data_IF_500942464030
#
_entry.id   IF_500942464030
#
_cell.length_a   1.000
_cell.length_b   1.000
_cell.length_c   1.000
_cell.angle_alpha   90.00
_cell.angle_beta   90.00
_cell.angle_gamma   90.00
#
_symmetry.space_group_name_H-M   'P 1'
#
loop_
_entity.id
_entity.type
_entity.pdbx_description
1 polymer ?
#
# COMPACT_ATOMS: atom_id res chain seq x y z
N UNK A 1 -16.59 -20.01 -0.33
CA UNK A 1 -15.71 -19.30 -1.12
C UNK A 1 -14.19 -19.47 0.27
N UNK A 2 -13.28 -20.31 -0.04
CA UNK A 2 -12.07 -20.55 0.57
C UNK A 2 -11.04 -19.11 0.90
N UNK A 3 -10.27 -18.90 1.28
CA UNK A 3 -9.36 -18.05 1.53
C UNK A 3 -8.89 -16.98 0.43
N UNK A 4 -8.00 -18.02 -0.45
CA UNK A 4 -7.63 -17.82 -1.97
C UNK A 4 -8.99 -17.34 -3.05
N UNK A 5 -9.97 -17.66 -2.69
CA UNK A 5 -11.14 -17.08 -3.74
C UNK A 5 -11.10 -16.10 -3.58
N UNK A 6 -11.43 -15.57 -1.70
CA UNK A 6 -11.68 -14.14 -1.37
C UNK A 6 -10.61 -13.37 -1.84
N UNK A 7 -9.27 -13.55 -1.56
CA UNK A 7 -8.50 -12.85 -2.31
C UNK A 7 -8.27 -12.65 -3.85
N UNK A 8 -8.30 -13.50 -4.61
CA UNK A 8 -8.92 -13.42 -6.36
C UNK A 8 -10.17 -12.94 -6.18
N UNK A 9 -10.77 -12.39 -5.38
CA UNK A 9 -11.80 -11.10 -5.65
C UNK A 9 -11.37 -10.11 -5.27
N UNK A 10 -10.89 -10.01 -4.40
CA UNK A 10 -10.41 -8.53 -4.15
C UNK A 10 -9.51 -8.47 -5.36
N UNK A 11 -8.67 -9.21 -6.01
CA UNK A 11 -7.53 -8.86 -6.99
C UNK A 11 -8.55 -8.46 -7.83
N UNK A 12 -9.59 -9.07 -8.80
CA UNK A 12 -10.02 -8.92 -9.90
C UNK A 12 -11.07 -7.53 -9.52
N UNK A 13 -11.37 -7.40 -8.04
CA UNK A 13 -12.10 -5.75 -8.04
C UNK A 13 -11.43 -4.75 -7.87
N UNK A 14 -9.92 -4.82 -8.08
CA UNK A 14 -9.02 -3.63 -7.61
C UNK A 14 -9.35 -3.31 -6.19
N UNK A 15 -9.55 -4.19 -5.39
CA UNK A 15 -9.57 -3.53 -4.05
C UNK A 15 -8.99 -4.14 -3.05
N UNK A 16 -8.44 -3.84 -2.02
CA UNK A 16 -7.76 -4.62 -0.80
C UNK A 16 -7.93 -4.36 0.57
N UNK A 17 -9.39 -3.13 0.43
CA UNK A 17 -9.71 -2.66 1.48
C UNK A 17 -10.17 -4.16 2.62
N UNK A 18 -10.12 -3.94 4.06
CA UNK A 18 -10.51 -5.23 5.03
C UNK A 18 -9.33 -6.30 4.76
N UNK A 19 -8.14 -6.09 4.35
CA UNK A 19 -6.98 -7.45 4.26
C UNK A 19 -6.34 -6.70 5.32
N UNK A 20 -5.68 -7.29 6.35
CA UNK A 20 -4.85 -7.24 7.19
C UNK A 20 -3.99 -6.12 7.13
N UNK A 21 -3.49 -6.26 5.39
CA UNK A 21 -1.81 -5.58 4.85
C UNK A 21 -2.55 -3.82 4.83
N UNK A 22 -3.96 -3.86 4.97
CA UNK A 22 -4.36 -2.31 4.87
C UNK A 22 -5.11 -1.78 6.17
N UNK A 23 -4.79 -2.92 7.16
CA UNK A 23 -5.47 -2.40 8.75
C UNK A 23 -4.03 -2.29 9.46
N UNK A 24 -3.03 -2.62 8.63
CA UNK A 24 -1.78 -2.80 9.34
C UNK A 24 -1.36 -1.25 8.99
N UNK A 25 -1.19 -0.79 7.41
CA UNK A 25 -0.59 0.25 7.18
C UNK A 25 -1.78 1.36 7.78
N UNK A 26 -2.98 1.32 8.23
CA UNK A 26 -3.75 2.26 8.57
C UNK A 26 -3.63 2.43 10.33
N UNK A 27 -2.90 1.38 10.87
CA UNK A 27 -2.80 1.35 12.37
C UNK A 27 -1.61 1.97 12.59
N UNK A 28 -0.46 1.91 11.20
CA UNK A 28 0.80 2.45 11.43
C UNK A 28 0.88 4.34 11.32
N UNK A 29 -0.40 4.65 10.41
CA UNK A 29 -0.15 6.25 9.98
C UNK A 29 -1.51 6.47 11.40
N UNK A 30 -2.67 5.64 11.95
CA UNK A 30 -2.91 6.71 13.45
C UNK A 30 -1.43 6.84 14.27
N UNK A 31 -0.70 5.79 14.06
CA UNK A 31 0.50 5.57 15.49
C UNK A 31 0.94 7.12 15.38
N UNK A 32 1.37 7.30 13.92
CA UNK A 32 3.00 8.25 13.45
C UNK A 32 1.56 9.57 13.27
N UNK A 33 0.55 9.54 13.61
CA UNK A 33 -0.11 10.90 13.83
C UNK A 33 0.06 11.23 15.08
N UNK A 34 -0.44 10.30 15.94
CA UNK A 34 -0.27 10.22 17.85
C UNK A 34 1.07 10.81 18.22
N UNK A 35 2.11 10.49 17.31
CA UNK A 35 3.12 10.63 17.46
C UNK A 35 4.07 12.12 17.40
N UNK A 36 3.11 12.65 16.13
CA UNK A 36 3.37 14.28 15.57
C UNK A 36 2.86 14.78 16.21
N UNK A 37 1.74 14.69 17.04
CA UNK A 37 0.60 15.59 18.21
C UNK A 37 1.47 15.22 19.58
N UNK A 38 1.78 14.36 20.16
CA UNK A 38 2.33 14.58 21.09
C UNK A 38 3.90 15.22 21.00
N UNK A 39 4.61 15.51 20.12
CA UNK A 39 5.82 16.31 19.13
C UNK A 39 5.57 17.70 19.31
N UNK A 40 4.47 18.13 18.95
CA UNK A 40 3.45 19.47 18.88
C UNK A 40 3.51 19.77 19.78
N UNK A 41 2.80 19.06 21.10
CA UNK A 41 2.19 19.52 22.68
C UNK A 41 3.10 19.48 23.29
N UNK A 42 4.65 18.53 23.15
CA UNK A 42 5.52 18.86 23.71
C UNK A 42 6.44 20.39 23.15
N UNK A 43 6.07 20.83 22.72
CA UNK A 43 6.99 21.76 21.14
C UNK A 43 6.16 22.68 22.12
N UNK A 44 4.85 22.81 22.23
CA UNK A 44 4.43 24.08 22.54
C UNK A 44 4.33 24.66 23.74
N UNK A 45 4.75 23.30 24.99
CA UNK A 45 4.69 23.67 25.96
C UNK A 45 6.45 24.16 26.11
N UNK A 46 7.46 23.78 25.45
CA UNK A 46 8.53 24.56 25.52
C UNK A 46 8.55 25.60 25.22
N UNK A 47 8.30 25.98 24.14
CA UNK A 47 7.98 27.64 23.66
C UNK A 47 7.32 28.87 25.04
N UNK A 48 6.59 27.78 25.46
CA UNK A 48 5.75 29.02 26.18
C UNK A 48 6.55 29.30 27.73
N UNK A 49 7.31 28.21 28.20
CA UNK A 49 8.43 28.19 28.80
C UNK A 49 9.59 29.14 28.65
N UNK A 50 9.64 28.79 27.54
CA UNK A 50 11.24 29.88 26.69
C UNK A 50 10.75 31.33 26.32
N UNK A 51 9.41 31.70 26.07
CA UNK A 51 9.21 32.92 25.95
C UNK A 51 8.85 33.38 27.42
N UNK A 52 8.43 32.92 28.01
CA UNK A 52 8.40 33.35 29.58
C UNK A 52 9.64 33.72 30.43
N UNK A 53 10.57 32.81 29.98
CA UNK A 53 12.22 33.01 30.56
C UNK A 53 13.00 33.85 30.12
N UNK A 54 12.28 34.21 28.83
CA UNK A 54 12.78 35.47 27.56
C UNK A 54 12.18 36.66 27.60
N UNK A 55 11.41 37.08 28.62
CA UNK A 55 10.38 38.57 28.23
C UNK A 55 11.61 39.66 28.13
N UNK A 56 11.94 39.60 26.88
CA UNK A 56 12.66 40.90 26.15
C UNK A 56 13.80 41.28 24.90
N UNK A 57 14.05 40.02 24.42
CA UNK A 57 14.96 40.15 23.29
C UNK A 57 15.34 39.33 22.48
N UNK A 58 15.03 38.12 22.29
CA UNK A 58 15.72 37.47 21.34
C UNK A 58 14.32 36.81 20.44
N UNK A 59 14.37 37.44 19.41
CA UNK A 59 13.50 36.64 17.65
C UNK A 59 13.99 35.55 17.38
N UNK A 60 13.58 34.70 17.39
CA UNK A 60 13.67 33.30 17.10
C UNK A 60 13.11 32.92 15.99
N UNK A 61 13.36 32.29 14.69
CA UNK A 61 12.68 31.85 14.31
C UNK A 61 12.21 30.93 13.91
N UNK A 62 10.83 30.17 14.64
CA UNK A 62 10.36 29.38 15.14
C UNK A 62 9.21 28.65 14.38
N UNK A 63 8.94 27.69 13.77
CA UNK A 63 7.77 27.25 13.42
C UNK A 63 7.12 27.26 13.78
N UNK A 64 5.81 27.55 13.70
CA UNK A 64 4.29 27.53 14.68
C UNK A 64 4.36 25.61 15.04
N UNK A 65 4.11 25.10 15.79
CA UNK A 65 4.02 23.64 16.41
C UNK A 65 2.86 23.51 15.35
N UNK A 66 1.87 23.93 15.18
CA UNK A 66 -0.03 23.63 14.73
C UNK A 66 0.63 23.16 13.24
N UNK A 67 1.37 24.05 13.01
CA UNK A 67 1.02 24.65 10.84
C UNK A 67 2.17 23.02 10.70
N UNK A 68 3.27 22.74 11.41
CA UNK A 68 4.13 21.74 11.32
C UNK A 68 3.12 20.46 11.35
N UNK A 69 2.41 20.31 12.87
CA UNK A 69 1.79 18.93 12.90
C UNK A 69 1.18 18.73 11.75
N UNK A 70 -0.01 20.12 11.02
CA UNK A 70 -0.95 20.30 10.23
C UNK A 70 -0.48 19.29 8.93
N UNK A 71 0.52 20.03 8.63
CA UNK A 71 1.78 20.06 7.19
C UNK A 71 1.90 18.23 7.46
N UNK A 72 2.09 17.73 8.48
CA UNK A 72 2.49 16.32 9.07
C UNK A 72 1.38 15.29 8.61
N UNK A 73 0.38 15.88 9.14
CA UNK A 73 -0.86 14.91 9.44
C UNK A 73 -1.23 14.69 7.73
N UNK A 74 -1.47 15.74 6.87
CA UNK A 74 -1.30 15.70 6.00
C UNK A 74 -0.51 15.12 4.79
N UNK A 75 0.53 14.26 5.65
CA UNK A 75 1.72 14.29 4.32
C UNK A 75 1.42 12.76 4.67
N UNK A 76 1.60 12.27 6.08
CA UNK A 76 1.38 11.15 6.68
C UNK A 76 -0.42 10.34 5.77
N UNK A 77 -1.32 11.01 5.49
CA UNK A 77 -3.04 11.17 4.94
C UNK A 77 -2.36 10.09 3.97
N UNK A 78 -1.88 11.40 2.78
CA UNK A 78 -1.34 11.50 1.70
C UNK A 78 -0.60 10.12 1.20
N UNK A 79 -0.11 9.72 2.09
CA UNK A 79 1.07 8.63 1.82
C UNK A 79 0.74 7.32 2.11
N UNK A 80 -0.54 7.21 3.03
CA UNK A 80 -1.03 5.97 3.45
C UNK A 80 -1.75 5.82 2.07
N UNK A 81 -3.08 6.97 1.10
CA UNK A 81 -3.51 6.65 0.36
C UNK A 81 -2.70 6.35 -0.87
N UNK A 82 -1.86 6.52 -1.03
CA UNK A 82 -0.67 6.04 -1.91
C UNK A 82 -0.24 5.26 -1.85
N UNK A 83 -0.18 4.62 -0.57
CA UNK A 83 0.18 2.89 -0.45
C UNK A 83 -0.48 1.86 -0.81
N UNK A 84 -1.85 2.60 -0.28
CA UNK A 84 -3.04 1.75 -0.48
C UNK A 84 -3.05 1.20 -2.29
N UNK A 85 -3.13 2.84 -2.83
CA UNK A 85 -3.68 2.36 -4.14
C UNK A 85 -2.44 1.93 -4.90
N UNK A 86 -1.35 1.95 -4.41
CA UNK A 86 -0.17 1.20 -4.99
C UNK A 86 -0.12 -0.44 -5.38
N UNK A 87 -0.26 -0.65 -3.71
CA UNK A 87 -0.26 -2.02 -3.46
C UNK A 87 -1.84 -3.08 -4.07
N UNK A 88 -3.02 -2.39 -3.93
CA UNK A 88 -4.53 -2.52 -5.02
C UNK A 88 -4.08 -2.67 -6.70
N UNK A 89 -2.99 -1.61 -6.62
CA UNK A 89 -2.92 -1.51 -8.36
C UNK A 89 -1.84 -3.04 -9.02
N UNK A 90 -0.71 -2.98 -8.08
CA UNK A 90 -0.06 -4.00 -7.93
C UNK A 90 -0.30 -5.51 -8.03
N UNK A 91 -1.13 -5.59 -7.23
CA UNK A 91 -2.73 -6.70 -6.82
C UNK A 91 -3.13 -6.87 -8.06
N UNK A 92 -3.89 -6.34 -8.69
CA UNK A 92 -4.62 -6.19 -9.42
C UNK A 92 -4.67 -7.07 -10.38
N UNK A 93 -6.12 -7.56 -10.83
CA UNK A 93 -6.02 -9.15 -12.54
C UNK A 93 -7.40 -8.86 -12.93
N UNK A 94 -6.61 -8.78 -14.44
CA UNK A 94 -8.31 -9.14 -15.19
C UNK A 94 -8.14 -10.25 -16.31
N UNK A 95 -9.52 -10.87 -16.14
CA UNK A 95 -9.47 -11.89 -17.28
C UNK A 95 -10.30 -11.65 -17.90
N UNK A 96 -9.95 -12.15 -18.94
CA UNK A 96 -10.53 -12.11 -20.34
C UNK A 96 -10.02 -12.74 -21.64
N UNK A 97 -11.13 -13.18 -22.56
CA UNK A 97 -11.33 -14.04 -23.38
C UNK A 97 -10.04 -15.14 -23.58
N UNK A 98 -10.20 -15.38 -22.12
CA UNK A 98 -9.45 -16.61 -22.03
C UNK A 98 -7.82 -16.64 -21.33
N UNK A 99 -7.75 -15.61 -21.20
CA UNK A 99 -6.21 -14.76 -20.56
C UNK A 99 -5.81 -13.90 -19.22
N UNK A 100 -5.60 -14.03 -19.10
CA UNK A 100 -5.37 -13.38 -17.38
C UNK A 100 -4.41 -12.46 -17.79
N UNK A 101 -4.35 -11.65 -17.50
CA UNK A 101 -3.42 -9.96 -17.32
C UNK A 101 -3.56 -9.49 -15.96
N UNK A 102 -2.09 -9.71 -15.31
CA UNK A 102 -1.70 -8.72 -14.47
C UNK A 102 -0.29 -7.71 -14.58
N UNK A 103 -0.56 -6.56 -13.33
CA UNK A 103 0.61 -5.79 -13.40
C UNK A 103 2.07 -6.78 -12.55
N UNK A 104 2.93 -6.67 -12.99
CA UNK A 104 4.19 -7.39 -12.40
C UNK A 104 5.09 -6.14 -12.13
N UNK A 105 5.08 -5.90 -10.40
CA UNK A 105 6.62 -4.62 -10.03
C UNK A 105 7.64 -5.37 -10.27
N UNK A 106 7.99 -4.84 -10.80
CA UNK A 106 10.04 -5.16 -11.09
C UNK A 106 10.72 -3.96 -10.45
N UNK A 107 11.60 -4.39 -9.77
CA UNK A 107 12.59 -3.52 -9.27
C UNK A 107 13.60 -3.44 -10.40
N UNK A 108 13.63 -1.87 -9.96
CA UNK A 108 14.33 -1.27 -11.19
C UNK A 108 14.93 0.74 -10.93
N UNK A 109 15.87 0.83 -10.98
CA UNK A 109 16.52 1.93 -10.82
C UNK A 109 16.23 3.12 -12.02
N UNK A 110 15.52 3.03 -12.70
CA UNK A 110 14.77 3.69 -13.76
C UNK A 110 14.56 3.15 -14.94
N UNK A 111 12.93 2.95 -15.10
CA UNK A 111 12.00 2.64 -16.57
C UNK A 111 11.60 3.77 -17.43
N UNK A 112 11.45 4.70 -17.51
CA UNK A 112 11.07 5.91 -18.63
C UNK A 112 10.27 5.62 -18.14
N UNK A 113 8.97 6.24 -19.19
CA UNK A 113 7.24 6.34 -18.51
C UNK A 113 6.80 5.74 -18.34
N UNK A 114 7.47 4.63 -17.50
CA UNK A 114 6.64 3.39 -16.65
C UNK A 114 5.97 4.07 -15.66
N UNK A 115 4.77 3.74 -15.53
CA UNK A 115 4.30 3.65 -13.65
C UNK A 115 4.81 3.36 -12.68
N UNK A 116 5.68 4.03 -11.79
CA UNK A 116 6.51 3.47 -10.87
C UNK A 116 5.60 3.51 -9.22
N UNK A 117 6.14 2.16 -8.77
CA UNK A 117 5.56 2.34 -6.96
C UNK A 117 6.81 2.09 -6.69
N UNK A 118 6.77 3.55 -5.57
CA UNK A 118 7.47 3.97 -4.57
C UNK A 118 7.43 3.26 -3.26
N UNK A 119 7.99 2.55 -2.79
CA UNK A 119 8.24 2.12 -1.23
C UNK A 119 9.79 2.65 -0.97
N UNK A 120 10.09 2.53 0.32
CA UNK A 120 10.55 3.14 1.25
C UNK A 120 12.06 2.53 0.58
N UNK A 121 13.11 3.18 -0.09
CA UNK A 121 14.67 2.59 -0.68
C UNK A 121 14.56 2.13 -1.63
N UNK A 122 13.38 1.60 -2.52
CA UNK A 122 13.31 0.65 -3.66
C UNK A 122 12.14 1.19 -4.52
N UNK A 123 12.29 0.98 -5.71
CA UNK A 123 11.26 1.47 -6.86
C UNK A 123 10.98 0.51 -7.54
N UNK A 124 9.47 -0.16 -7.96
CA UNK A 124 9.27 -0.95 -8.71
C UNK A 124 8.43 -0.10 -9.79
N UNK A 125 8.65 -1.10 -10.81
CA UNK A 125 7.89 -0.58 -12.16
C UNK A 125 7.14 -1.32 -12.60
N UNK A 126 5.82 -0.98 -13.18
CA UNK A 126 4.86 -2.20 -13.29
C UNK A 126 4.36 -2.32 -14.91
N UNK A 127 5.08 -4.37 -14.80
CA UNK A 127 5.02 -4.27 -16.35
C UNK A 127 3.66 -5.49 -16.41
N UNK A 128 3.07 -4.85 -17.47
CA UNK A 128 2.32 -5.82 -17.93
C UNK A 128 2.08 -7.11 -18.22
N UNK A 129 1.78 -8.18 -17.97
CA UNK A 129 1.89 -9.27 -18.23
C UNK A 129 0.62 -10.09 -18.32
N UNK A 130 0.81 -10.92 -19.84
CA UNK A 130 -0.58 -12.23 -20.11
C UNK A 130 -0.04 -12.99 -20.19
N UNK A 131 -1.19 -14.12 -19.16
CA UNK A 131 -0.85 -16.03 -19.51
C UNK A 131 -2.81 -16.77 -19.56
N UNK A 132 -1.67 -16.98 -20.71
CA UNK A 132 -3.16 -18.03 -21.17
C UNK A 132 -3.76 -18.75 -20.31
N UNK A 133 -5.00 -18.92 -20.01
CA UNK A 133 -5.42 -19.15 -19.07
C UNK A 133 -5.54 -21.34 -19.48
N UNK A 134 -5.12 -22.32 -18.90
CA UNK A 134 -5.47 -23.36 -18.76
C UNK A 134 -6.36 -24.01 -19.48
N UNK A 135 -6.93 -24.97 -20.32
CA UNK A 135 -7.80 -25.63 -20.94
C UNK A 135 -8.75 -25.94 -19.88
N UNK A 136 -8.64 -26.84 -18.73
CA UNK A 136 -9.59 -26.75 -17.73
C UNK A 136 -9.93 -26.53 -16.91
N UNK A 137 -9.77 -25.13 -16.88
CA UNK A 137 -9.94 -23.57 -16.72
C UNK A 137 -10.77 -22.87 -17.24
N UNK A 138 -10.95 -23.18 -18.41
CA UNK A 138 -11.59 -22.03 -20.07
C UNK A 138 -12.84 -22.34 -19.44
N UNK A 139 -13.57 -21.07 -19.35
CA UNK A 139 -14.98 -20.99 -19.20
C UNK A 139 -15.67 -21.22 -17.78
N UNK A 140 -14.45 -21.64 -16.66
CA UNK A 140 -14.96 -21.34 -15.07
C UNK A 140 -14.68 -20.02 -14.34
N UNK A 141 -15.38 -19.93 -13.21
CA UNK A 141 -15.23 -18.28 -12.89
C UNK A 141 -14.42 -18.95 -11.54
N UNK A 142 -13.31 -18.45 -11.06
CA UNK A 142 -12.08 -18.38 -10.36
C UNK A 142 -12.85 -18.35 -8.68
N UNK A 143 -14.06 -17.75 -8.77
CA UNK A 143 -15.11 -17.42 -7.57
C UNK A 143 -15.67 -18.73 -7.20
N UNK A 144 -15.91 -19.10 -7.77
CA UNK A 144 -16.66 -20.52 -7.86
C UNK A 144 -15.53 -22.24 -8.15
N UNK A 145 -15.09 -22.21 -8.63
CA UNK A 145 -13.85 -22.87 -9.12
C UNK A 145 -12.14 -22.46 -8.02
N UNK A 146 -11.84 -23.51 -6.74
CA UNK A 146 -10.91 -22.91 -5.96
C UNK A 146 -9.36 -23.71 -6.82
N UNK A 147 -9.48 -24.70 -7.61
CA UNK A 147 -8.37 -25.15 -7.92
C UNK A 147 -7.98 -23.89 -9.36
N UNK A 148 -8.45 -22.92 -9.92
CA UNK A 148 -8.63 -21.68 -10.99
C UNK A 148 -8.05 -20.43 -9.90
N UNK A 149 -8.97 -20.32 -8.81
CA UNK A 149 -8.35 -19.51 -7.87
C UNK A 149 -6.61 -19.27 -7.46
N UNK A 150 -6.07 -21.42 -6.82
CA UNK A 150 -5.13 -21.03 -7.12
C UNK A 150 -4.09 -21.36 -7.85
N UNK A 151 -4.70 -21.42 -9.17
CA UNK A 151 -3.52 -21.32 -10.26
C UNK A 151 -3.30 -19.80 -10.32
N UNK A 152 -4.24 -19.60 -10.18
CA UNK A 152 -4.37 -17.34 -10.21
C UNK A 152 -2.71 -16.83 -9.51
N UNK A 153 -3.02 -17.50 -8.50
CA UNK A 153 -2.22 -16.82 -6.88
C UNK A 153 -0.85 -17.78 -6.67
N UNK A 154 -0.98 -18.65 -7.89
CA UNK A 154 0.68 -19.20 -7.71
C UNK A 154 1.31 -18.60 -9.29
N UNK A 155 0.54 -18.46 -10.66
CA UNK A 155 0.86 -17.57 -11.38
C UNK A 155 1.71 -16.14 -11.34
N UNK A 156 0.86 -15.56 -10.30
CA UNK A 156 1.27 -14.31 -10.00
C UNK A 156 2.43 -14.46 -9.01
N UNK A 157 2.60 -15.04 -8.08
CA UNK A 157 3.88 -15.88 -7.59
C UNK A 157 5.17 -16.16 -8.09
N UNK A 158 5.05 -17.27 -9.05
CA UNK A 158 6.05 -17.64 -10.18
C UNK A 158 6.51 -16.39 -10.59
N UNK A 159 5.79 -15.27 -10.83
CA UNK A 159 5.81 -14.04 -11.86
C UNK A 159 6.64 -13.18 -11.40
N UNK A 160 6.64 -13.72 -10.03
CA UNK A 160 7.84 -11.97 -9.14
C UNK A 160 6.97 -11.23 -8.34
N UNK A 161 5.34 -11.56 -8.27
CA UNK A 161 4.42 -10.37 -7.45
C UNK A 161 4.85 -10.34 -6.26
N UNK A 162 5.78 -9.44 -5.80
CA UNK A 162 6.01 -9.43 -4.19
C UNK A 162 4.86 -9.02 -3.98
N UNK A 163 4.02 -7.89 -3.76
CA UNK A 163 2.91 -7.20 -3.36
C UNK A 163 1.69 -8.28 -2.83
N UNK A 164 1.88 -9.40 -4.31
CA UNK A 164 0.69 -10.38 -3.57
C UNK A 164 1.22 -11.27 -3.03
N UNK A 165 2.80 -11.64 -3.12
CA UNK A 165 3.25 -12.68 -2.18
C UNK A 165 2.70 -12.10 -0.42
N UNK A 166 3.12 -10.43 0.08
CA UNK A 166 3.34 -9.95 1.15
C UNK A 166 1.41 -10.06 2.09
N UNK A 167 0.42 -9.68 0.96
CA UNK A 167 -1.39 -9.93 0.84
C UNK A 167 -1.65 -11.54 1.33
N UNK A 168 -0.99 -12.50 0.93
CA UNK A 168 -0.80 -13.81 0.70
C UNK A 168 -0.62 -14.32 2.33
N UNK A 169 1.25 -14.04 2.12
CA UNK A 169 1.52 -14.06 3.68
C UNK A 169 1.10 -13.76 4.99
N UNK A 170 0.69 -12.26 5.03
CA UNK A 170 -0.32 -11.65 5.88
C UNK A 170 -1.80 -12.71 6.65
N UNK A 171 -2.44 -12.86 5.03
CA UNK A 171 -3.76 -13.67 5.10
C UNK A 171 -4.00 -14.78 5.61
N UNK A 172 -3.04 -15.46 4.81
CA UNK A 172 -2.62 -17.01 4.72
C UNK A 172 -2.10 -17.55 6.27
N UNK A 173 -1.22 -16.86 6.96
CA UNK A 173 -0.23 -17.39 7.62
C UNK A 173 -1.35 -16.82 9.40
N UNK A 174 -2.61 -17.31 9.02
CA UNK A 174 -3.55 -16.67 10.42
C UNK A 174 -4.56 -17.52 10.75
#
# INVERSE_FOLDING_TARGET
>A
MNKNQKLVKKFLAGNLDGTRTFEHFTSENEEEIKRAEETRDKRKEYLERFFQAHQGGTVCDISDPEEVFLTTQLCLQESLEWRKQSYTQACSIAIESGVLRCQVPVEGKNCGNLASIRVPGRSFFSIEKSFAIPEEFTGKDPLECEAFADWIIQTMIMEGNFFVWVVLRDELNS
#
